data_IF_140550637385
#
_entry.id   IF_140550637385
#
_cell.length_a   1.000
_cell.length_b   1.000
_cell.length_c   1.000
_cell.angle_alpha   90.00
_cell.angle_beta   90.00
_cell.angle_gamma   90.00
#
_symmetry.space_group_name_H-M   'P 1'
#
loop_
_entity.id
_entity.type
_entity.pdbx_description
1 polymer ?
#
# COMPACT_ATOMS: atom_id res chain seq x y z
N UNK A 1 15.41 -2.71 4.71
CA UNK A 1 14.87 -3.68 3.82
C UNK A 1 14.44 -2.40 2.94
N UNK A 2 14.79 -2.52 1.48
CA UNK A 2 14.94 -1.05 0.20
C UNK A 2 13.52 -1.05 0.36
N UNK A 3 12.11 -1.29 0.63
CA UNK A 3 11.56 -0.88 0.10
C UNK A 3 10.76 -0.41 -1.21
N UNK A 4 10.61 -0.81 -2.50
CA UNK A 4 10.25 0.17 -3.40
C UNK A 4 9.06 -0.10 -3.91
N UNK A 5 8.53 0.80 -5.00
CA UNK A 5 7.03 0.88 -5.24
C UNK A 5 6.93 -0.11 -6.30
N UNK A 6 7.16 -1.03 -6.93
CA UNK A 6 7.19 -2.33 -7.77
C UNK A 6 7.19 -3.56 -6.66
N UNK A 7 8.19 -3.79 -5.27
CA UNK A 7 7.87 -4.32 -4.08
C UNK A 7 6.50 -4.82 -3.70
N UNK A 8 6.01 -2.88 -3.33
CA UNK A 8 5.12 -2.69 -2.43
C UNK A 8 3.39 -2.74 -3.64
N UNK A 9 3.44 -3.07 -4.52
CA UNK A 9 2.68 -3.61 -5.12
C UNK A 9 2.64 -4.72 -5.44
N UNK A 10 3.49 -5.80 -5.79
CA UNK A 10 3.08 -7.17 -6.29
C UNK A 10 3.10 -8.02 -4.73
N UNK A 11 3.20 -7.03 -3.27
CA UNK A 11 2.65 -7.62 -2.12
C UNK A 11 1.47 -7.05 -1.32
N UNK A 12 0.60 -6.34 -2.30
CA UNK A 12 -0.86 -5.93 -1.99
C UNK A 12 -1.63 -6.85 -3.06
N UNK A 13 -2.93 -7.15 -2.11
CA UNK A 13 -4.00 -7.96 -2.91
C UNK A 13 -4.33 -7.20 -3.36
N UNK A 14 -4.95 -7.63 -4.91
CA UNK A 14 -5.67 -7.35 -5.75
C UNK A 14 -7.25 -7.03 -5.94
N UNK A 15 -7.89 -5.66 -5.65
CA UNK A 15 -9.16 -5.77 -5.49
C UNK A 15 -9.34 -5.86 -3.59
N UNK A 16 -8.68 -6.14 -2.83
CA UNK A 16 -9.11 -6.58 -1.75
C UNK A 16 -8.62 -5.46 -1.09
N UNK A 17 -9.13 -5.04 0.33
CA UNK A 17 -8.69 -3.96 1.13
C UNK A 17 -7.09 -4.69 2.21
N UNK A 18 -6.04 -4.12 2.26
CA UNK A 18 -5.01 -4.51 3.04
C UNK A 18 -4.99 -3.31 3.78
N UNK A 19 -4.12 -3.54 4.76
CA UNK A 19 -3.78 -2.22 6.11
C UNK A 19 -2.71 -2.06 5.84
N UNK A 20 -2.05 -1.02 6.76
CA UNK A 20 -0.71 -0.51 6.22
C UNK A 20 0.22 -1.79 7.26
N UNK A 21 -0.89 -2.42 8.51
CA UNK A 21 0.04 -3.05 9.14
C UNK A 21 0.35 -4.45 8.46
N UNK A 22 -0.43 -5.09 8.22
CA UNK A 22 -0.30 -6.32 7.46
C UNK A 22 0.80 -6.25 5.98
N UNK A 23 0.78 -4.78 5.84
CA UNK A 23 1.89 -4.61 4.79
C UNK A 23 3.15 -4.91 5.49
N UNK A 24 3.46 -3.76 6.37
CA UNK A 24 4.64 -4.01 7.23
C UNK A 24 5.25 -4.94 7.99
N UNK A 25 3.72 -5.69 8.61
CA UNK A 25 4.47 -7.16 8.78
C UNK A 25 4.85 -8.31 8.01
N UNK A 26 4.60 -8.04 6.55
CA UNK A 26 4.76 -9.01 5.41
C UNK A 26 6.13 -8.41 5.16
N UNK A 27 6.21 -7.44 4.98
CA UNK A 27 7.56 -6.72 4.41
C UNK A 27 8.55 -6.67 5.02
N UNK A 28 8.29 -6.51 6.64
CA UNK A 28 9.29 -6.66 7.62
C UNK A 28 10.17 -5.07 7.24
N UNK A 29 9.27 -4.14 7.31
CA UNK A 29 9.34 -2.45 7.12
C UNK A 29 8.67 -1.80 7.72
N UNK A 30 9.48 -0.79 8.15
CA UNK A 30 8.81 0.61 9.11
C UNK A 30 7.28 0.99 8.40
N UNK A 31 6.39 1.03 9.00
CA UNK A 31 4.84 1.28 8.78
C UNK A 31 4.87 2.61 7.99
N UNK A 32 5.56 4.15 8.69
CA UNK A 32 5.97 4.87 8.09
C UNK A 32 6.66 4.99 6.77
N UNK A 33 7.00 4.60 6.34
CA UNK A 33 7.28 4.04 4.79
C UNK A 33 6.24 3.61 4.14
N UNK A 34 5.63 2.49 4.45
CA UNK A 34 4.77 1.61 3.74
C UNK A 34 3.93 3.03 3.82
N UNK A 35 3.21 3.22 4.52
CA UNK A 35 2.46 4.80 4.45
C UNK A 35 2.86 5.60 3.30
N UNK A 36 3.92 6.09 3.30
CA UNK A 36 4.44 7.54 2.85
C UNK A 36 4.10 7.08 1.13
N UNK A 37 4.95 5.67 1.00
CA UNK A 37 4.76 5.06 -0.88
C UNK A 37 3.30 4.94 -1.11
N UNK A 38 1.99 4.10 0.17
CA UNK A 38 0.99 4.00 -0.40
C UNK A 38 0.53 5.42 -0.79
N UNK A 39 0.58 6.49 -0.26
CA UNK A 39 0.17 7.69 -0.16
C UNK A 39 0.57 8.32 -1.74
N UNK A 40 1.94 7.94 -1.54
CA UNK A 40 2.28 8.91 -3.22
C UNK A 40 2.13 7.84 -4.08
N UNK A 41 1.63 6.43 -4.37
CA UNK A 41 0.54 5.82 -5.23
C UNK A 41 -0.72 6.02 -5.09
N UNK A 42 -1.02 6.60 -4.37
CA UNK A 42 -2.55 7.10 -4.40
C UNK A 42 -2.35 8.23 -5.43
N UNK A 43 -1.69 9.39 -4.81
CA UNK A 43 -1.40 10.40 -4.95
C UNK A 43 -0.83 10.79 -6.87
N UNK A 44 -0.62 9.83 -7.31
CA UNK A 44 0.18 9.93 -8.55
C UNK A 44 -0.80 8.82 -9.54
N UNK A 45 -1.93 8.51 -9.20
CA UNK A 45 -2.90 7.43 -9.56
C UNK A 45 -1.75 5.98 -10.14
N UNK A 46 -1.14 5.81 -9.37
CA UNK A 46 0.11 4.66 -10.15
C UNK A 46 -0.57 3.19 -9.99
N UNK A 47 -0.42 2.44 -10.69
CA UNK A 47 -1.47 1.18 -10.50
C UNK A 47 -2.84 1.18 -10.31
N UNK A 48 -3.96 2.40 -10.40
CA UNK A 48 -4.97 2.07 -9.93
C UNK A 48 -5.28 2.19 -7.89
N UNK A 49 -4.10 2.40 -7.64
CA UNK A 49 -4.29 1.99 -5.68
C UNK A 49 -5.43 3.12 -5.29
N UNK A 50 -6.09 2.26 -4.36
CA UNK A 50 -7.58 3.73 -3.73
C UNK A 50 -7.07 3.40 -2.48
N UNK A 51 -7.58 4.54 -1.66
CA UNK A 51 -7.24 4.68 0.21
C UNK A 51 -8.66 4.78 -0.11
N UNK A 52 -8.89 3.64 1.25
CA UNK A 52 -10.22 3.46 1.58
C UNK A 52 -11.04 4.99 1.67
N UNK A 53 -12.46 5.04 1.95
CA UNK A 53 -12.93 6.48 2.16
C UNK A 53 -13.02 6.63 3.61
N UNK A 54 -13.69 5.92 4.69
CA UNK A 54 -13.79 6.00 5.97
C UNK A 54 -12.45 5.14 6.72
N UNK A 55 -11.40 4.56 6.32
CA UNK A 55 -10.63 3.94 6.66
C UNK A 55 -9.16 4.30 6.47
N UNK A 56 -8.27 5.22 6.75
CA UNK A 56 -7.37 5.60 5.55
C UNK A 56 -6.24 4.81 6.47
N UNK A 57 -6.24 3.59 6.94
CA UNK A 57 -5.45 2.37 6.93
C UNK A 57 -5.32 1.17 5.77
N UNK A 58 -6.41 1.12 5.47
CA UNK A 58 -6.88 0.55 4.10
C UNK A 58 -6.74 0.93 2.80
N UNK A 59 -5.93 0.22 2.16
CA UNK A 59 -5.53 0.48 0.72
C UNK A 59 -5.54 -0.84 -0.34
N UNK A 60 -6.07 -0.45 -1.30
CA UNK A 60 -6.29 -1.90 -2.49
C UNK A 60 -5.56 -1.01 -3.49
N UNK A 61 -4.81 -2.24 -4.08
CA UNK A 61 -4.49 -2.67 -5.51
C UNK A 61 -5.82 -2.61 -6.34
N UNK A 62 -5.99 -2.11 -7.75
CA UNK A 62 -6.79 -2.14 -8.59
C UNK A 62 -6.26 -2.49 -9.72
N UNK A 63 -6.70 -3.85 -10.56
CA UNK A 63 -6.38 -4.63 -11.85
C UNK A 63 -7.21 -4.62 -12.64
#
# INVERSE_FOLDING_TARGET
>A
VRLNQKELAQNMPNNEWVSVEELTESLWVDERRVRQLLNWMVSRKWWDVKQHPENKELFMLIQ
#
